data_IF_139567436477
#
_entry.id   IF_139567436477
#
_cell.length_a   1.000
_cell.length_b   1.000
_cell.length_c   1.000
_cell.angle_alpha   90.00
_cell.angle_beta   90.00
_cell.angle_gamma   90.00
#
_symmetry.space_group_name_H-M   'P 1'
#
loop_
_entity.id
_entity.type
_entity.pdbx_description
1 polymer ?
#
# COMPACT_ATOMS: atom_id res chain seq x y z
N UNK A 1 2.79 -4.38 -11.06
CA UNK A 1 2.70 -3.74 -10.43
C UNK A 1 0.86 -3.19 -9.56
N UNK A 2 0.20 -2.56 -9.89
CA UNK A 2 -1.08 -2.43 -10.28
C UNK A 2 -2.17 -3.50 -10.23
N UNK A 3 -1.64 -4.38 -11.54
CA UNK A 3 -2.01 -5.63 -11.71
C UNK A 3 -1.96 -6.97 -11.44
N UNK A 4 -0.76 -6.93 -10.65
CA UNK A 4 -0.10 -7.93 -10.27
C UNK A 4 -0.41 -7.99 -8.47
N UNK A 5 -0.62 -6.92 -8.02
CA UNK A 5 -0.48 -6.25 -6.43
C UNK A 5 -1.99 -5.63 -5.74
N UNK A 6 -3.24 -5.40 -6.57
CA UNK A 6 -4.44 -5.06 -6.48
C UNK A 6 -4.82 -5.48 -5.00
N UNK A 7 -4.65 -6.86 -5.03
CA UNK A 7 -4.87 -6.78 -3.52
C UNK A 7 -4.14 -6.68 -2.29
N UNK A 8 -2.47 -6.28 -2.34
CA UNK A 8 -1.51 -5.75 -1.40
C UNK A 8 -2.03 -4.56 -1.08
N UNK A 9 -1.86 -3.28 -2.42
CA UNK A 9 -2.87 -2.42 -2.57
C UNK A 9 -4.03 -1.88 -1.26
N UNK A 10 -5.02 -2.94 -1.72
CA UNK A 10 -6.17 -2.91 -0.66
C UNK A 10 -5.90 -2.88 0.59
N UNK A 11 -5.00 -4.55 0.99
CA UNK A 11 -4.73 -4.35 2.51
C UNK A 11 -3.66 -3.20 2.43
N UNK A 12 -2.80 -2.14 1.98
CA UNK A 12 -2.16 -1.23 2.46
C UNK A 12 -3.19 0.13 2.77
N UNK A 13 -4.25 -0.04 1.89
CA UNK A 13 -5.37 1.05 2.35
C UNK A 13 -6.01 0.69 3.28
N UNK A 14 -6.72 -0.21 3.50
CA UNK A 14 -6.89 -0.52 5.12
C UNK A 14 -6.91 -0.89 6.02
N UNK A 15 -5.19 -0.72 6.14
CA UNK A 15 -4.19 -0.38 6.70
C UNK A 15 -4.34 1.04 7.64
N UNK A 16 -3.51 1.77 6.50
CA UNK A 16 -3.52 3.03 7.12
C UNK A 16 -4.43 4.15 6.22
N UNK A 17 -5.32 3.78 5.46
CA UNK A 17 -6.29 4.92 5.12
C UNK A 17 -7.84 4.74 5.83
N UNK A 18 -8.19 3.06 5.44
CA UNK A 18 -9.86 2.98 6.06
C UNK A 18 -10.20 1.95 5.97
N UNK A 19 -10.63 1.29 6.86
CA UNK A 19 -10.61 -0.70 6.36
C UNK A 19 -12.07 -0.45 5.68
N UNK A 20 -13.22 -0.18 5.59
CA UNK A 20 -14.00 -0.02 4.56
C UNK A 20 -13.52 -0.16 2.70
N UNK A 21 -12.02 0.26 3.00
CA UNK A 21 -11.57 0.43 1.32
C UNK A 21 -12.25 -0.86 0.86
N UNK A 22 -12.33 -0.64 -0.60
CA UNK A 22 -12.96 -1.46 -1.55
C UNK A 22 -11.53 -1.96 -2.27
N UNK A 23 -11.56 -1.30 -3.34
CA UNK A 23 -10.49 -1.07 -3.78
C UNK A 23 -9.38 0.01 -4.02
N UNK A 24 -8.04 -0.20 -4.31
CA UNK A 24 -7.14 0.54 -4.28
C UNK A 24 -5.70 0.20 -5.16
N UNK A 25 -5.13 1.53 -5.66
CA UNK A 25 -3.84 1.23 -6.43
C UNK A 25 -2.91 2.48 -6.13
N UNK A 26 -1.48 2.15 -6.39
CA UNK A 26 -0.93 2.91 -6.63
C UNK A 26 -0.67 4.18 -7.55
N UNK A 27 -0.88 5.21 -7.28
CA UNK A 27 -0.61 6.68 -7.63
C UNK A 27 0.48 7.11 -8.40
N UNK A 28 1.91 6.93 -6.70
CA UNK A 28 2.69 7.90 -7.16
C UNK A 28 3.73 7.40 -5.98
N UNK A 29 4.84 7.54 -6.23
CA UNK A 29 6.06 7.01 -5.34
C UNK A 29 7.00 8.20 -5.35
N UNK A 30 7.71 8.79 -4.24
CA UNK A 30 8.78 9.49 -3.97
C UNK A 30 9.48 9.21 -3.07
N UNK A 31 11.20 9.58 -2.38
CA UNK A 31 12.25 8.84 -1.92
C UNK A 31 11.22 8.92 -0.45
N UNK A 32 10.53 9.44 0.10
CA UNK A 32 9.55 9.67 1.72
C UNK A 32 8.50 8.78 1.76
N UNK A 33 7.86 8.32 0.50
CA UNK A 33 6.45 7.81 0.71
C UNK A 33 5.93 7.38 -0.64
N UNK A 34 4.98 6.36 -0.45
CA UNK A 34 4.17 6.11 -1.25
C UNK A 34 3.10 6.59 -1.49
N UNK A 35 2.65 6.39 -2.56
CA UNK A 35 0.86 7.71 -2.49
C UNK A 35 -0.03 6.55 -3.51
N UNK A 36 -1.22 6.24 -2.63
CA UNK A 36 -2.35 5.45 -2.93
C UNK A 36 -3.27 6.22 -3.55
N UNK A 37 -4.33 6.24 -4.45
CA UNK A 37 -5.79 6.37 -4.27
C UNK A 37 -6.44 4.98 -4.23
N UNK A 38 -7.24 5.08 -3.03
CA UNK A 38 -9.09 3.96 -3.02
C UNK A 38 -9.63 4.05 -3.08
N UNK A 39 -11.26 3.29 -2.73
CA UNK A 39 -12.84 3.69 -3.15
C UNK A 39 -12.83 2.94 -1.71
N UNK A 40 -14.14 3.90 -1.44
CA UNK A 40 -15.09 3.28 -0.59
C UNK A 40 -16.56 3.40 -0.90
N UNK A 41 -17.01 2.50 -1.19
CA UNK A 41 -18.13 2.32 -1.84
C UNK A 41 -18.24 2.63 -3.37
N UNK A 42 -19.66 2.83 -4.40
CA UNK A 42 -19.39 3.12 -5.64
C UNK A 42 -19.08 4.82 -6.02
N UNK A 43 -18.12 5.67 -5.47
CA UNK A 43 -18.37 6.75 -5.81
C UNK A 43 -17.14 8.05 -4.73
N UNK A 44 -16.23 7.60 -3.75
CA UNK A 44 -15.27 8.49 -3.48
C UNK A 44 -13.95 7.97 -3.70
N UNK A 45 -13.70 8.48 -4.73
CA UNK A 45 -11.94 8.02 -4.35
C UNK A 45 -11.01 8.99 -3.34
N UNK A 46 -10.07 8.06 -2.48
CA UNK A 46 -9.28 9.06 -1.37
C UNK A 46 -7.90 8.95 -1.74
N UNK A 47 -7.06 9.87 -1.48
CA UNK A 47 -5.74 9.87 -1.36
C UNK A 47 -5.35 9.38 -0.38
N UNK A 48 -3.95 8.38 -0.44
CA UNK A 48 -3.55 8.34 0.99
C UNK A 48 -2.17 8.12 0.78
N UNK A 49 -1.35 8.64 1.52
CA UNK A 49 -0.30 9.09 1.51
C UNK A 49 0.35 8.09 2.58
N UNK A 50 1.67 6.93 2.44
CA UNK A 50 2.07 6.27 3.77
C UNK A 50 3.93 6.22 3.42
N UNK A 51 4.43 6.81 4.72
CA UNK A 51 5.79 6.64 4.44
C UNK A 51 6.66 5.50 4.71
N UNK A 52 7.26 5.42 4.28
CA UNK A 52 8.37 4.22 3.77
C UNK A 52 9.25 4.26 5.43
N UNK A 53 9.71 3.04 5.78
CA UNK A 53 10.31 2.62 7.36
C UNK A 53 11.79 3.90 6.97
N UNK A 54 12.14 3.67 5.87
CA UNK A 54 13.41 4.91 6.44
C UNK A 54 13.40 5.43 4.66
N UNK A 55 13.89 6.82 4.60
CA UNK A 55 13.58 7.23 3.23
C UNK A 55 14.40 6.68 2.25
N UNK A 56 14.33 6.23 0.97
CA UNK A 56 14.73 5.67 -0.15
C UNK A 56 15.25 6.93 -1.32
N UNK A 57 16.76 6.06 -1.94
CA UNK A 57 17.45 6.91 -3.11
C UNK A 57 17.13 6.32 -4.33
N UNK A 58 17.19 4.89 -4.19
CA UNK A 58 17.57 3.61 -5.20
C UNK A 58 16.20 3.48 -5.40
N UNK A 59 16.24 3.04 -6.68
CA UNK A 59 14.76 2.36 -7.58
C UNK A 59 14.50 1.13 -7.14
N UNK A 60 15.86 0.02 -6.76
CA UNK A 60 16.04 -1.53 -6.13
C UNK A 60 15.06 -1.30 -5.09
N UNK A 61 15.23 -0.15 -4.17
CA UNK A 61 15.05 -0.12 -2.80
C UNK A 61 13.23 0.48 -2.36
N UNK A 62 12.33 0.26 -3.46
CA UNK A 62 10.82 0.52 -3.64
C UNK A 62 10.82 -0.83 -3.67
N UNK A 63 11.17 -2.31 -3.69
CA UNK A 63 10.86 -3.58 -3.89
C UNK A 63 10.27 -3.86 -2.40
N UNK A 64 11.46 -3.34 -1.73
CA UNK A 64 12.19 -3.66 -0.30
C UNK A 64 11.09 -3.05 0.66
N UNK A 65 11.00 -1.36 0.15
CA UNK A 65 9.90 -0.81 1.06
C UNK A 65 8.67 -0.98 1.00
N UNK A 66 7.72 -1.44 -0.11
CA UNK A 66 6.60 -1.88 -0.58
C UNK A 66 6.47 -3.07 0.37
N UNK A 67 7.33 -4.11 0.27
CA UNK A 67 7.26 -5.69 1.48
C UNK A 67 7.13 -5.07 2.64
N UNK A 68 7.64 -3.96 3.08
CA UNK A 68 7.97 -3.84 4.47
C UNK A 68 6.07 -3.03 4.91
N UNK A 69 6.03 -2.14 3.88
CA UNK A 69 4.53 -1.51 4.05
C UNK A 69 3.71 -2.73 4.05
N UNK A 70 3.71 -3.80 3.37
CA UNK A 70 2.51 -4.64 3.43
C UNK A 70 2.63 -5.83 4.79
N UNK A 71 3.98 -5.85 5.12
CA UNK A 71 3.87 -6.54 6.06
C UNK A 71 3.28 -6.07 7.21
N UNK A 72 3.44 -4.65 7.03
CA UNK A 72 2.69 -4.32 8.46
C UNK A 72 1.21 -3.44 8.29
N UNK A 73 1.01 -3.51 6.96
CA UNK A 73 -0.62 -3.66 6.86
C UNK A 73 -1.20 -4.61 7.38
N UNK A 74 -0.80 -5.91 6.84
CA UNK A 74 -1.03 -7.47 7.43
C UNK A 74 -1.42 -7.42 8.55
N UNK A 75 -0.02 -7.26 9.80
CA UNK A 75 0.00 -7.05 11.05
C UNK A 75 -0.72 -6.03 11.67
N UNK A 76 -1.36 -4.86 11.31
CA UNK A 76 -2.40 -3.97 11.43
C UNK A 76 -3.70 -4.88 11.19
N UNK A 77 -3.69 -5.33 10.63
CA UNK A 77 -5.50 -6.20 9.97
C UNK A 77 -5.79 -7.25 10.73
N UNK A 78 -4.66 -8.11 11.65
CA UNK A 78 -4.22 -9.23 11.70
C UNK A 78 -4.22 -10.26 10.99
N UNK A 79 -3.80 -10.28 9.61
CA UNK A 79 -3.61 -11.26 8.19
C UNK A 79 -2.29 -12.07 8.09
N UNK A 80 -2.66 -12.77 8.14
CA UNK A 80 -1.13 -14.11 7.75
C UNK A 80 -0.87 -13.19 6.13
N UNK A 81 0.54 -12.73 5.97
CA UNK A 81 1.25 -12.44 5.01
C UNK A 81 1.24 -13.50 4.01
N UNK A 82 1.24 -13.22 2.47
CA UNK A 82 1.41 -14.00 1.77
C UNK A 82 2.64 -14.14 1.25
N UNK A 83 3.53 -14.79 1.43
CA UNK A 83 4.73 -15.32 0.58
C UNK A 83 5.26 -14.35 -0.64
N UNK A 84 6.35 -13.32 -0.83
CA UNK A 84 6.57 -13.01 -1.52
C UNK A 84 8.17 -13.36 -2.42
N UNK A 85 7.77 -13.80 -3.34
CA UNK A 85 8.82 -14.47 -4.38
C UNK A 85 9.53 -13.55 -5.04
#
# INVERSE_FOLDING_TARGET
MNDDHAADNLLIARAFGTRDADAAHMVHLDGLAGHWVYTVGDSSEHALRVEWSQPISERAEIRREIVVLYDRACATLGVEPRPHD
#
